data_IF_017586081298
#
_entry.id   IF_017586081298
#
_cell.length_a   1.000
_cell.length_b   1.000
_cell.length_c   1.000
_cell.angle_alpha   90.00
_cell.angle_beta   90.00
_cell.angle_gamma   90.00
#
_symmetry.space_group_name_H-M   'P 1'
#
loop_
_entity.id
_entity.type
_entity.pdbx_description
1 polymer ?
#
# COMPACT_ATOMS: atom_id res chain seq x y z
N UNK A 1 -15.93 -35.22 1.05
CA UNK A 1 -15.03 -33.76 0.96
C UNK A 1 -16.54 -33.16 1.39
N UNK A 2 -17.08 -32.54 2.34
CA UNK A 2 -18.11 -31.99 2.81
C UNK A 2 -17.83 -30.01 2.36
N UNK A 3 -18.01 -29.90 1.47
CA UNK A 3 -18.54 -28.22 1.04
C UNK A 3 -19.53 -27.53 1.40
N UNK A 4 -19.26 -26.91 2.63
CA UNK A 4 -19.72 -26.50 3.69
C UNK A 4 -19.76 -25.09 3.77
N UNK A 5 -18.83 -24.33 2.11
CA UNK A 5 -19.24 -23.21 2.25
C UNK A 5 -20.04 -22.37 0.70
N UNK A 6 -20.74 -23.34 -0.04
CA UNK A 6 -21.28 -22.31 -1.31
C UNK A 6 -22.53 -22.72 -1.03
N UNK A 7 -23.44 -23.22 0.08
CA UNK A 7 -25.01 -22.79 0.46
C UNK A 7 -25.15 -21.48 0.45
N UNK A 8 -26.07 -20.76 -0.17
CA UNK A 8 -26.40 -19.51 0.10
C UNK A 8 -26.87 -18.72 2.07
N UNK A 9 -27.32 -19.66 2.05
CA UNK A 9 -27.75 -19.77 3.60
C UNK A 9 -26.66 -19.20 4.79
N UNK A 10 -25.51 -20.39 4.28
CA UNK A 10 -24.30 -20.64 5.38
C UNK A 10 -23.81 -19.21 5.14
N UNK A 11 -23.53 -18.48 3.77
CA UNK A 11 -23.09 -17.30 3.61
C UNK A 11 -24.05 -16.25 4.79
N UNK A 12 -24.98 -16.34 4.52
CA UNK A 12 -25.63 -15.13 4.94
C UNK A 12 -25.67 -15.30 6.57
N UNK A 13 -25.84 -16.37 6.97
CA UNK A 13 -25.28 -16.60 9.02
C UNK A 13 -24.40 -16.18 8.88
N UNK A 14 -23.08 -16.61 8.11
CA UNK A 14 -21.53 -15.78 8.73
C UNK A 14 -22.02 -14.31 8.43
N UNK A 15 -22.29 -13.40 7.53
CA UNK A 15 -22.42 -12.63 7.73
C UNK A 15 -22.98 -11.76 7.96
N UNK A 16 -24.04 -12.44 9.23
CA UNK A 16 -24.96 -12.15 10.24
C UNK A 16 -24.44 -11.83 11.37
N UNK A 17 -23.46 -12.79 11.71
CA UNK A 17 -22.67 -12.90 13.07
C UNK A 17 -21.73 -12.13 12.70
N UNK A 18 -20.92 -11.49 11.58
CA UNK A 18 -20.06 -10.77 11.52
C UNK A 18 -20.54 -9.10 11.64
N UNK A 19 -21.95 -8.62 11.57
CA UNK A 19 -22.47 -7.89 11.35
C UNK A 19 -22.84 -7.18 12.57
N UNK A 20 -23.26 -8.74 13.14
CA UNK A 20 -23.92 -8.33 14.72
C UNK A 20 -22.52 -8.33 15.73
N UNK A 21 -21.77 -8.91 15.35
CA UNK A 21 -20.20 -8.62 16.11
C UNK A 21 -19.60 -6.83 15.97
N UNK A 22 -19.57 -6.73 14.65
CA UNK A 22 -19.11 -5.31 14.35
C UNK A 22 -20.35 -4.29 15.08
N UNK A 23 -21.42 -4.62 15.02
CA UNK A 23 -22.36 -3.52 15.57
C UNK A 23 -22.55 -3.48 17.36
N UNK A 24 -21.98 -4.79 17.87
CA UNK A 24 -21.95 -4.96 19.36
C UNK A 24 -20.66 -3.79 19.60
N UNK A 25 -19.65 -3.72 18.67
CA UNK A 25 -18.22 -2.96 18.74
C UNK A 25 -18.95 -1.15 18.70
N UNK A 26 -20.27 -0.95 18.46
CA UNK A 26 -20.31 0.02 18.30
C UNK A 26 -20.41 0.65 16.54
N UNK A 27 -20.13 0.34 15.56
CA UNK A 27 -19.53 0.49 14.05
C UNK A 27 -20.80 0.58 13.57
N UNK A 28 -21.58 1.70 13.36
CA UNK A 28 -22.84 2.39 12.31
C UNK A 28 -23.42 2.81 13.41
N UNK A 29 -23.30 2.78 14.83
CA UNK A 29 -24.06 3.94 15.51
C UNK A 29 -23.56 5.46 15.49
N UNK A 30 -23.82 6.01 14.51
CA UNK A 30 -23.68 7.26 13.95
C UNK A 30 -25.45 8.11 14.59
N UNK A 31 -25.12 8.62 15.38
CA UNK A 31 -26.43 9.26 15.78
C UNK A 31 -27.13 9.77 15.07
N UNK A 32 -29.01 9.60 14.61
CA UNK A 32 -29.71 9.67 13.83
C UNK A 32 -29.69 10.88 13.86
N UNK A 33 -29.00 12.16 13.07
CA UNK A 33 -28.67 13.63 12.57
C UNK A 33 -30.30 13.64 11.72
N UNK A 34 -31.27 14.08 11.98
CA UNK A 34 -32.07 14.19 10.93
C UNK A 34 -31.55 14.99 9.79
N UNK A 35 -30.91 14.39 8.33
CA UNK A 35 -30.80 15.32 7.40
C UNK A 35 -31.81 15.96 6.63
N UNK A 36 -31.63 17.05 6.70
CA UNK A 36 -32.52 17.99 6.20
C UNK A 36 -32.09 18.68 4.94
N UNK A 37 -33.39 17.89 4.13
CA UNK A 37 -32.20 18.22 2.20
C UNK A 37 -32.52 20.01 2.13
N UNK A 38 -30.68 19.36 2.09
CA UNK A 38 -30.44 21.06 0.98
C UNK A 38 -31.10 21.62 0.12
N UNK A 39 -31.39 22.51 -0.27
CA UNK A 39 -31.93 23.41 -0.87
C UNK A 39 -31.19 23.20 -2.30
N UNK A 40 -30.08 22.71 -2.91
CA UNK A 40 -29.35 22.49 -3.98
C UNK A 40 -29.92 21.89 -4.78
N UNK A 41 -30.55 20.30 -4.56
CA UNK A 41 -31.24 19.77 -5.29
C UNK A 41 -32.18 19.96 -6.21
N UNK A 42 -33.28 20.84 -5.31
CA UNK A 42 -34.23 21.47 -6.22
C UNK A 42 -33.89 22.30 -7.47
N UNK A 43 -32.88 23.40 -7.83
CA UNK A 43 -32.44 23.86 -9.11
C UNK A 43 -31.82 22.96 -9.66
N UNK A 44 -31.50 22.04 -10.08
CA UNK A 44 -31.12 20.91 -10.32
C UNK A 44 -32.36 19.86 -11.26
N UNK A 45 -33.20 20.28 -10.95
CA UNK A 45 -34.13 19.27 -11.32
C UNK A 45 -35.17 20.43 -12.62
N UNK A 46 -34.92 21.68 -12.27
CA UNK A 46 -35.45 22.48 -12.73
C UNK A 46 -34.98 22.91 -14.30
N UNK A 47 -33.35 22.91 -14.17
CA UNK A 47 -32.41 23.15 -15.66
C UNK A 47 -32.39 22.28 -15.90
N UNK A 48 -32.58 21.18 -15.95
CA UNK A 48 -32.57 19.63 -16.89
C UNK A 48 -33.58 19.78 -18.11
N UNK A 49 -34.91 20.52 -17.80
CA UNK A 49 -35.96 20.33 -18.75
C UNK A 49 -36.00 21.24 -19.85
N UNK A 50 -34.98 21.38 -19.74
CA UNK A 50 -34.93 23.21 -21.41
C UNK A 50 -34.03 22.69 -21.98
N UNK A 51 -33.07 21.83 -22.14
CA UNK A 51 -32.15 21.98 -23.35
C UNK A 51 -32.92 20.43 -24.75
N UNK A 52 -32.52 20.54 -25.58
CA UNK A 52 -32.37 20.01 -26.56
C UNK A 52 -31.35 19.04 -26.65
N UNK A 53 -32.13 17.82 -27.16
CA UNK A 53 -30.46 17.07 -27.39
C UNK A 53 -29.62 16.76 -28.15
N UNK A 54 -28.34 16.81 -27.56
CA UNK A 54 -27.08 17.43 -28.32
C UNK A 54 -26.93 15.70 -28.41
N UNK A 55 -26.51 15.32 -30.16
CA UNK A 55 -26.48 14.41 -30.69
C UNK A 55 -24.74 13.85 -30.32
N UNK A 56 -24.65 13.14 -29.97
CA UNK A 56 -23.40 12.56 -28.95
C UNK A 56 -21.81 12.26 -30.17
N UNK A 57 -21.22 13.60 -30.41
CA UNK A 57 -19.97 13.66 -31.20
C UNK A 57 -19.05 11.91 -30.84
N UNK A 58 -19.27 11.22 -31.83
CA UNK A 58 -18.64 9.94 -31.09
C UNK A 58 -17.27 10.32 -31.07
N UNK A 59 -16.40 10.07 -30.43
CA UNK A 59 -14.56 10.28 -30.10
C UNK A 59 -14.06 9.49 -31.24
N UNK A 60 -13.02 10.32 -31.91
CA UNK A 60 -12.32 9.79 -33.00
C UNK A 60 -11.82 8.40 -32.82
N UNK A 61 -11.46 8.20 -31.29
CA UNK A 61 -10.67 6.94 -31.41
C UNK A 61 -11.49 5.55 -31.55
N UNK A 62 -12.86 5.89 -32.01
CA UNK A 62 -13.28 4.40 -32.27
C UNK A 62 -12.97 3.91 -33.95
N UNK A 63 -12.76 4.82 -34.92
CA UNK A 63 -12.46 4.69 -36.12
C UNK A 63 -10.71 4.85 -35.97
N UNK A 64 -10.25 3.59 -36.37
CA UNK A 64 -9.39 2.67 -36.36
C UNK A 64 -8.18 3.47 -37.29
N UNK A 65 -7.25 4.24 -37.12
CA UNK A 65 -6.59 4.95 -37.99
C UNK A 65 -5.74 6.36 -37.23
N UNK A 66 -4.92 4.82 -36.09
CA UNK A 66 -4.10 6.27 -35.59
C UNK A 66 -2.81 5.72 -35.98
N UNK A 67 -2.15 6.82 -35.84
CA UNK A 67 -0.31 6.65 -35.92
C UNK A 67 0.27 5.41 -34.87
N UNK A 68 -0.14 5.46 -33.93
CA UNK A 68 0.24 4.29 -32.70
C UNK A 68 -0.36 2.63 -33.30
N UNK A 69 -0.89 2.55 -34.43
CA UNK A 69 -1.34 1.40 -34.90
C UNK A 69 -0.43 0.81 -35.86
N UNK A 70 0.48 1.13 -36.62
CA UNK A 70 1.18 1.58 -37.76
C UNK A 70 3.14 1.12 -36.54
N UNK A 71 2.98 1.80 -35.43
CA UNK A 71 4.11 1.94 -34.87
C UNK A 71 3.87 0.14 -33.76
N UNK A 72 3.25 -0.19 -33.43
CA UNK A 72 3.06 -1.54 -33.03
C UNK A 72 2.80 -2.71 -33.70
N UNK A 73 1.73 -2.64 -34.65
CA UNK A 73 1.13 -3.91 -35.76
C UNK A 73 2.32 -3.25 -37.21
N UNK A 74 3.16 -2.08 -37.47
CA UNK A 74 4.28 -2.28 -38.71
C UNK A 74 5.84 -3.19 -38.27
N UNK A 75 5.89 -3.49 -39.72
CA UNK A 75 7.53 -3.76 -39.81
C UNK A 75 7.95 -3.54 -38.88
N UNK A 76 8.83 -4.35 -37.57
CA UNK A 76 9.77 -3.86 -36.74
C UNK A 76 11.34 -3.93 -37.68
N UNK A 77 11.71 -2.18 -37.84
CA UNK A 77 13.20 -2.28 -38.59
C UNK A 77 13.96 -3.07 -37.65
N UNK A 78 14.34 -3.27 -36.58
CA UNK A 78 14.75 -4.02 -35.33
C UNK A 78 14.71 -5.24 -35.95
N UNK A 79 16.09 -5.10 -36.81
CA UNK A 79 16.32 -6.56 -37.50
C UNK A 79 17.38 -7.25 -36.19
N UNK A 80 16.99 -8.87 -36.01
CA UNK A 80 16.86 -9.88 -34.66
C UNK A 80 18.28 -9.99 -34.19
N UNK A 81 19.09 -8.93 -34.60
CA UNK A 81 20.70 -8.87 -34.02
C UNK A 81 21.23 -8.76 -32.80
N UNK A 82 20.23 -7.14 -32.85
CA UNK A 82 21.30 -6.19 -32.20
C UNK A 82 20.09 -5.95 -30.85
N UNK A 83 19.65 -6.99 -30.03
CA UNK A 83 19.10 -6.59 -28.42
C UNK A 83 20.31 -6.13 -27.60
N UNK A 84 19.58 -5.19 -26.70
CA UNK A 84 20.76 -4.64 -25.57
C UNK A 84 20.16 -5.98 -24.99
N UNK A 85 21.58 -5.98 -23.87
CA UNK A 85 21.93 -7.18 -22.80
C UNK A 85 22.03 -6.40 -21.75
N UNK A 86 21.43 -6.24 -21.14
CA UNK A 86 21.64 -5.41 -19.70
C UNK A 86 23.05 -5.97 -19.22
N UNK A 87 23.95 -5.15 -18.40
CA UNK A 87 25.08 -5.91 -17.76
C UNK A 87 24.24 -6.25 -16.54
N UNK A 88 25.52 -7.59 -16.35
CA UNK A 88 25.23 -8.24 -14.61
C UNK A 88 24.88 -7.23 -14.05
N UNK A 89 23.98 -7.31 -12.66
CA UNK A 89 23.67 -6.06 -12.32
C UNK A 89 25.01 -6.30 -10.78
N UNK A 90 25.17 -5.45 -10.55
CA UNK A 90 26.27 -5.16 -9.37
C UNK A 90 26.16 -6.09 -8.00
N UNK A 91 26.84 -6.74 -7.33
CA UNK A 91 26.74 -7.76 -5.68
C UNK A 91 26.03 -6.87 -5.48
N UNK A 92 24.80 -7.13 -4.43
CA UNK A 92 23.99 -7.04 -3.41
C UNK A 92 24.78 -6.25 -2.37
N UNK A 93 24.93 -5.15 -1.72
CA UNK A 93 25.10 -4.42 -0.44
C UNK A 93 24.79 -5.38 0.71
N UNK A 94 25.98 -6.17 1.46
CA UNK A 94 25.92 -6.47 2.37
C UNK A 94 25.89 -5.68 3.75
N UNK A 95 25.03 -6.26 4.46
CA UNK A 95 24.37 -5.83 5.97
C UNK A 95 25.37 -5.46 6.64
N UNK A 96 26.16 -3.84 6.74
CA UNK A 96 27.48 -3.79 7.53
C UNK A 96 26.91 -3.82 8.80
N UNK A 97 27.90 -3.97 9.82
CA UNK A 97 27.59 -4.47 11.39
C UNK A 97 26.99 -3.65 12.27
N UNK A 98 26.57 -2.74 11.96
CA UNK A 98 25.67 -1.58 12.47
C UNK A 98 24.26 -2.01 12.11
N UNK A 99 24.10 -2.38 10.96
CA UNK A 99 22.99 -3.41 11.08
C UNK A 99 22.70 -4.62 12.20
N UNK A 100 23.50 -5.22 12.20
CA UNK A 100 23.23 -6.53 13.02
C UNK A 100 23.39 -5.90 14.73
N UNK A 101 23.57 -4.38 15.42
CA UNK A 101 23.54 -4.18 16.71
C UNK A 101 22.32 -3.24 16.37
N UNK A 102 22.02 -2.84 15.76
CA UNK A 102 20.43 -1.98 15.58
C UNK A 102 19.09 -3.67 15.55
N UNK A 103 19.70 -4.12 14.71
CA UNK A 103 18.49 -5.52 14.96
C UNK A 103 18.53 -6.46 16.22
N UNK A 104 19.69 -6.50 16.98
CA UNK A 104 20.04 -7.11 18.47
C UNK A 104 19.35 -6.07 18.92
N UNK A 105 19.62 -5.16 19.44
CA UNK A 105 18.48 -3.49 20.08
C UNK A 105 17.37 -4.24 20.13
N UNK A 106 16.63 -3.88 18.81
CA UNK A 106 15.51 -4.15 18.27
C UNK A 106 14.56 -5.52 19.07
N UNK A 107 15.38 -6.06 18.81
CA UNK A 107 14.88 -7.64 19.55
C UNK A 107 14.45 -7.95 21.12
N UNK A 108 16.01 -7.34 21.36
CA UNK A 108 16.27 -7.38 22.98
C UNK A 108 14.76 -6.30 23.30
N UNK A 109 14.42 -5.01 22.70
CA UNK A 109 13.55 -4.28 23.15
C UNK A 109 12.08 -4.85 23.00
N UNK A 110 11.67 -5.88 21.61
CA UNK A 110 11.06 -6.63 21.72
C UNK A 110 10.67 -7.79 22.75
N UNK A 111 11.56 -8.52 23.12
CA UNK A 111 11.44 -9.57 23.73
C UNK A 111 11.51 -8.84 25.29
N UNK A 112 12.12 -7.82 25.83
CA UNK A 112 11.60 -7.39 27.27
C UNK A 112 10.10 -6.56 27.13
N UNK A 113 9.65 -6.38 26.21
CA UNK A 113 8.04 -6.08 26.20
C UNK A 113 6.85 -7.09 26.26
N UNK A 114 7.61 -8.15 25.75
CA UNK A 114 6.60 -9.35 25.40
C UNK A 114 6.73 -10.11 27.09
N UNK A 115 8.16 -10.46 27.09
CA UNK A 115 8.20 -11.60 28.21
C UNK A 115 9.51 -11.59 29.28
N UNK A 116 9.36 -9.77 29.97
CA UNK A 116 10.05 -9.32 31.08
C UNK A 116 10.85 -10.38 31.87
N UNK A 117 9.71 -11.04 32.22
CA UNK A 117 9.85 -12.53 33.22
C UNK A 117 10.84 -13.47 33.00
N UNK A 118 11.12 -13.70 31.69
CA UNK A 118 11.96 -14.76 31.44
C UNK A 118 13.94 -14.76 31.94
N UNK A 119 13.77 -13.34 32.31
CA UNK A 119 15.25 -13.00 32.65
C UNK A 119 14.90 -12.45 33.93
N UNK A 120 14.18 -12.97 34.88
CA UNK A 120 13.83 -12.56 35.99
C UNK A 120 13.71 -10.84 36.53
N UNK A 121 13.23 -9.82 35.39
CA UNK A 121 13.10 -8.63 35.55
C UNK A 121 11.26 -8.51 36.27
N UNK A 122 11.25 -7.78 36.90
CA UNK A 122 9.70 -7.06 36.90
C UNK A 122 9.54 -6.24 36.25
N UNK A 123 8.26 -6.72 35.75
CA UNK A 123 7.57 -5.81 34.76
C UNK A 123 7.28 -4.12 34.62
N UNK A 124 7.52 -3.77 35.99
CA UNK A 124 7.67 -2.41 36.45
C UNK A 124 9.09 -1.93 35.61
N UNK A 125 9.85 -2.68 35.85
CA UNK A 125 10.95 -2.07 35.05
C UNK A 125 11.58 -2.68 33.84
N UNK A 126 10.92 -3.76 33.43
CA UNK A 126 11.09 -4.10 31.99
C UNK A 126 10.41 -3.10 31.10
N UNK A 127 8.90 -3.30 31.33
CA UNK A 127 7.78 -2.49 30.10
C UNK A 127 8.77 -1.22 29.97
N UNK A 128 9.44 -0.46 30.39
CA UNK A 128 10.10 1.03 30.35
C UNK A 128 11.10 0.81 29.60
N UNK A 129 11.94 -0.04 30.29
CA UNK A 129 13.49 -0.01 29.82
C UNK A 129 13.22 -0.95 28.26
N UNK A 130 12.44 -2.13 27.81
CA UNK A 130 11.69 -2.45 26.74
C UNK A 130 11.78 -1.27 25.54
N UNK A 131 10.74 -0.53 26.23
CA UNK A 131 10.20 0.87 25.23
C UNK A 131 11.56 1.83 24.97
N UNK A 132 11.78 2.29 25.91
CA UNK A 132 13.15 3.11 25.24
C UNK A 132 14.42 2.17 24.76
N UNK A 133 14.42 0.73 24.67
CA UNK A 133 15.59 0.44 23.95
C UNK A 133 14.69 0.16 22.52
N UNK A 134 13.81 -0.14 22.26
CA UNK A 134 12.88 -0.22 21.08
C UNK A 134 12.92 1.15 20.17
N UNK A 135 12.62 2.17 21.09
CA UNK A 135 12.31 3.61 20.52
C UNK A 135 14.22 4.07 20.14
N UNK A 136 15.27 3.61 20.54
CA UNK A 136 16.48 3.61 20.56
C UNK A 136 16.81 3.15 18.97
N UNK A 137 16.24 1.53 19.24
CA UNK A 137 16.14 1.11 17.80
C UNK A 137 15.91 1.42 16.73
N UNK A 138 14.56 2.07 16.71
CA UNK A 138 13.55 2.80 15.46
C UNK A 138 14.75 4.20 15.35
N UNK A 139 14.99 4.82 16.33
CA UNK A 139 16.18 5.91 16.08
C UNK A 139 16.93 5.83 15.22
N UNK A 140 17.85 4.61 15.76
CA UNK A 140 18.70 4.28 14.93
C UNK A 140 19.03 3.81 13.90
N UNK A 141 17.88 3.31 12.96
CA UNK A 141 17.51 2.89 12.01
C UNK A 141 17.14 4.18 11.12
N UNK A 142 16.20 5.18 11.45
CA UNK A 142 16.09 6.03 10.97
C UNK A 142 17.26 6.82 10.60
N UNK A 143 17.92 7.52 11.87
CA UNK A 143 19.53 7.48 10.72
C UNK A 143 20.42 7.26 10.38
N UNK A 144 20.40 5.86 10.17
CA UNK A 144 21.09 4.66 8.94
C UNK A 144 20.27 5.05 7.77
N UNK A 145 18.90 5.17 7.76
CA UNK A 145 18.58 5.24 6.29
C UNK A 145 19.06 6.77 5.88
N UNK A 146 19.28 7.84 6.48
CA UNK A 146 19.78 8.57 6.30
C UNK A 146 21.43 8.82 5.60
N UNK A 147 21.99 7.61 5.98
CA UNK A 147 23.74 7.29 5.23
C UNK A 147 23.43 7.08 4.17
N UNK A 148 24.38 7.62 2.89
CA UNK A 148 23.97 8.36 1.55
C UNK A 148 24.30 6.79 0.78
N UNK A 149 24.35 6.99 -0.44
CA UNK A 149 25.00 5.90 -1.53
C UNK A 149 26.53 5.70 -0.62
N UNK A 150 27.01 4.01 -1.33
CA UNK A 150 27.95 3.22 -0.62
C UNK A 150 29.14 4.13 -1.37
N UNK A 151 30.07 3.98 -0.83
CA UNK A 151 31.42 4.40 -1.28
C UNK A 151 31.78 3.58 -2.51
N UNK A 152 31.37 4.44 -3.58
CA UNK A 152 31.74 4.05 -5.45
C UNK A 152 30.18 4.55 -6.30
N UNK A 153 29.68 5.07 -5.64
CA UNK A 153 28.76 5.73 -6.21
C UNK A 153 28.92 6.51 -6.83
N UNK A 154 29.19 6.84 -7.97
CA UNK A 154 29.00 8.25 -8.60
C UNK A 154 27.88 9.02 -8.46
N UNK A 155 28.17 10.31 -7.56
CA UNK A 155 26.73 11.31 -7.71
C UNK A 155 26.46 12.03 -8.78
N UNK A 156 27.23 11.86 -10.14
CA UNK A 156 26.85 12.25 -11.21
C UNK A 156 26.23 11.48 -11.72
N UNK A 157 26.39 10.02 -11.87
CA UNK A 157 25.55 9.20 -12.84
C UNK A 157 24.35 8.13 -12.21
N UNK A 158 23.52 9.26 -12.13
CA UNK A 158 21.97 8.26 -12.31
C UNK A 158 21.85 7.51 -13.29
N UNK A 159 21.08 6.22 -12.60
CA UNK A 159 20.90 5.41 -13.67
C UNK A 159 20.90 5.37 -15.17
N UNK A 160 21.80 4.98 -15.95
CA UNK A 160 21.36 5.48 -17.38
C UNK A 160 20.61 4.03 -17.96
N UNK A 161 19.89 3.83 -18.26
CA UNK A 161 19.05 2.93 -18.88
C UNK A 161 19.53 2.67 -20.57
#
# INVERSE_FOLDING_TARGET
MNSHGTDPEDVDATFAAIVADLRAEGVGEFLDEPVEPRPEKAERAEKAEKAPPAEPEQPQWRTGGTAWEDTVLGDDPADDDEHYVPPEPPPLPRPGKGAFVVLLLFLIGLFLLIAPGLVGINATVGTPLGILALATAIALLLLRVKQGPPDGADPSNGAQV
#
